data_IF_435912457330
#
_entry.id   IF_435912457330
#
_cell.length_a   1.000
_cell.length_b   1.000
_cell.length_c   1.000
_cell.angle_alpha   90.00
_cell.angle_beta   90.00
_cell.angle_gamma   90.00
#
_symmetry.space_group_name_H-M   'P 1'
#
loop_
_entity.id
_entity.type
_entity.pdbx_description
1 polymer ?
#
# COMPACT_ATOMS: atom_id res chain seq x y z
N UNK A 1 5.08 -26.18 -12.00
CA UNK A 1 6.09 -24.93 -12.49
C UNK A 1 6.07 -23.94 -11.35
N UNK A 2 7.30 -23.71 -11.05
CA UNK A 2 8.01 -23.44 -9.67
C UNK A 2 7.40 -22.08 -9.41
N UNK A 3 6.52 -21.92 -8.55
CA UNK A 3 6.08 -20.56 -7.58
C UNK A 3 7.31 -19.75 -7.34
N UNK A 4 8.45 -20.32 -7.08
CA UNK A 4 9.89 -19.59 -7.16
C UNK A 4 9.96 -18.81 -7.69
N UNK A 5 10.25 -18.81 -9.38
CA UNK A 5 10.72 -18.58 -10.42
C UNK A 5 9.90 -17.10 -10.38
N UNK A 6 8.54 -17.15 -10.64
CA UNK A 6 7.74 -16.31 -10.60
C UNK A 6 7.48 -15.06 -9.32
N UNK A 7 8.02 -15.42 -8.30
CA UNK A 7 8.03 -14.53 -7.13
C UNK A 7 9.82 -13.90 -7.45
N UNK A 8 10.69 -15.01 -7.52
CA UNK A 8 12.15 -13.92 -7.84
C UNK A 8 11.79 -12.88 -9.42
N UNK A 9 11.42 -13.26 -10.50
CA UNK A 9 11.10 -12.62 -11.52
C UNK A 9 10.15 -11.04 -11.29
N UNK A 10 9.05 -11.34 -10.51
CA UNK A 10 8.39 -10.38 -9.96
C UNK A 10 9.18 -9.03 -9.21
N UNK A 11 10.17 -9.89 -8.30
CA UNK A 11 11.20 -9.56 -7.33
C UNK A 11 12.02 -8.29 -7.97
N UNK A 12 13.15 -9.21 -9.05
CA UNK A 12 13.48 -8.49 -10.11
C UNK A 12 12.69 -7.41 -11.10
N UNK A 13 11.53 -7.21 -11.27
CA UNK A 13 10.84 -6.11 -11.87
C UNK A 13 10.65 -5.03 -10.89
N UNK A 14 10.04 -5.58 -9.86
CA UNK A 14 10.29 -4.23 -9.03
C UNK A 14 11.48 -3.47 -8.32
N UNK A 15 12.50 -4.09 -8.86
CA UNK A 15 14.24 -3.68 -8.58
C UNK A 15 14.49 -2.65 -9.44
N UNK A 16 13.36 -2.46 -10.77
CA UNK A 16 13.84 -1.39 -11.70
C UNK A 16 13.49 -0.36 -11.11
N UNK A 17 15.22 0.42 -11.26
CA UNK A 17 15.41 1.82 -10.66
C UNK A 17 15.06 3.20 -11.55
N UNK A 18 14.44 2.31 -12.83
CA UNK A 18 13.80 3.59 -13.71
C UNK A 18 12.86 4.42 -12.53
N UNK A 19 12.84 6.02 -13.09
CA UNK A 19 11.63 6.83 -12.74
C UNK A 19 10.37 6.01 -12.94
N UNK A 20 9.26 6.73 -12.10
CA UNK A 20 7.81 6.30 -12.75
C UNK A 20 7.58 7.56 -13.86
N UNK A 21 7.06 6.66 -15.14
CA UNK A 21 6.64 7.76 -16.32
C UNK A 21 5.21 9.04 -15.79
N UNK A 22 5.78 9.94 -16.09
CA UNK A 22 4.81 11.05 -16.40
C UNK A 22 3.14 11.24 -16.33
N UNK A 23 2.79 9.96 -17.55
CA UNK A 23 2.03 9.16 -17.15
C UNK A 23 1.14 9.14 -16.25
N UNK A 24 2.28 7.90 -15.42
CA UNK A 24 1.59 6.99 -14.28
C UNK A 24 1.71 8.42 -13.24
N UNK A 25 2.30 8.94 -13.12
CA UNK A 25 2.13 10.46 -12.24
C UNK A 25 0.80 10.84 -12.04
N UNK A 26 0.78 11.17 -13.44
CA UNK A 26 -0.70 11.86 -13.20
C UNK A 26 -2.02 11.33 -12.72
N UNK A 27 -1.59 9.75 -13.34
CA UNK A 27 -2.88 8.34 -12.70
C UNK A 27 -2.80 8.77 -11.52
N UNK A 28 -1.75 9.22 -10.74
CA UNK A 28 -1.78 8.84 -8.99
C UNK A 28 -2.19 10.39 -8.36
N UNK A 29 -1.63 11.80 -9.51
CA UNK A 29 -2.31 13.31 -8.75
C UNK A 29 -3.69 12.99 -9.27
N UNK A 30 -4.19 12.39 -10.08
CA UNK A 30 -5.70 12.42 -10.68
C UNK A 30 -6.47 11.65 -9.27
N UNK A 31 -6.22 10.80 -8.60
CA UNK A 31 -6.63 10.23 -7.35
C UNK A 31 -6.68 10.88 -6.17
N UNK A 32 -5.31 11.23 -5.86
CA UNK A 32 -4.74 11.69 -4.62
C UNK A 32 -5.34 13.24 -4.36
N UNK A 33 -5.65 13.70 -3.10
CA UNK A 33 -5.81 14.98 -2.59
C UNK A 33 -4.14 15.79 -2.85
N UNK A 34 -3.89 16.84 -3.12
CA UNK A 34 -2.82 17.28 -2.80
C UNK A 34 -1.33 16.87 -1.77
N UNK A 35 -2.66 17.05 -0.48
CA UNK A 35 -1.69 16.81 0.85
C UNK A 35 -1.09 14.94 0.40
N UNK A 36 -2.40 14.30 0.18
CA UNK A 36 -2.19 12.25 0.19
C UNK A 36 -0.98 12.11 -0.97
N UNK A 37 -0.64 13.31 -2.24
CA UNK A 37 0.25 13.01 -2.85
C UNK A 37 1.43 13.47 -2.63
N UNK A 38 1.79 14.73 -1.19
CA UNK A 38 2.93 14.68 -0.80
C UNK A 38 3.24 13.70 -0.38
N UNK A 39 2.88 12.91 0.62
CA UNK A 39 3.07 11.86 1.35
C UNK A 39 3.68 10.69 0.46
N UNK A 40 2.67 10.56 -0.33
CA UNK A 40 2.90 9.51 -1.39
C UNK A 40 4.36 9.40 -2.22
N UNK A 41 4.22 10.63 -2.60
CA UNK A 41 6.04 11.33 -3.16
C UNK A 41 6.93 10.93 -2.46
N UNK A 42 7.01 11.17 -1.24
CA UNK A 42 8.05 10.61 -0.56
C UNK A 42 7.88 8.97 0.18
N UNK A 43 7.39 8.33 -0.32
CA UNK A 43 7.45 7.25 -0.27
C UNK A 43 8.76 6.18 -0.58
N UNK A 44 9.02 5.20 -0.23
CA UNK A 44 10.34 5.04 -1.39
C UNK A 44 9.89 4.67 -2.86
N UNK A 45 10.76 4.54 -4.04
CA UNK A 45 10.62 4.37 -5.50
C UNK A 45 9.75 3.02 -5.20
N UNK A 46 10.28 2.17 -4.73
CA UNK A 46 9.77 0.81 -5.10
C UNK A 46 8.26 0.33 -4.21
N UNK A 47 8.53 1.03 -3.40
CA UNK A 47 6.71 1.36 -2.40
C UNK A 47 5.79 2.19 -2.94
N UNK A 48 6.14 2.93 -3.84
CA UNK A 48 5.28 3.87 -4.84
C UNK A 48 5.06 2.80 -5.91
N UNK A 49 5.99 2.18 -6.78
CA UNK A 49 5.65 1.33 -7.88
C UNK A 49 4.70 0.30 -7.31
N UNK A 50 4.85 -0.38 -6.01
CA UNK A 50 4.09 -1.29 -5.74
C UNK A 50 2.64 -0.99 -5.33
N UNK A 51 2.39 0.21 -4.55
CA UNK A 51 1.33 0.64 -4.61
C UNK A 51 0.25 0.73 -5.74
N UNK A 52 0.65 1.42 -6.88
CA UNK A 52 0.66 1.58 -8.49
C UNK A 52 -0.16 0.44 -8.76
N UNK A 53 0.46 -0.69 -8.62
CA UNK A 53 0.61 -1.85 -8.74
C UNK A 53 -0.86 -2.71 -8.47
N UNK A 54 -0.90 -2.34 -6.67
CA UNK A 54 -1.89 -3.02 -5.94
C UNK A 54 -3.07 -2.09 -6.46
N UNK A 55 -3.31 -0.51 -6.91
CA UNK A 55 -4.16 0.12 -6.96
C UNK A 55 -4.63 -0.35 -8.73
N UNK A 56 -4.15 -0.62 -9.58
CA UNK A 56 -4.60 -1.03 -11.01
C UNK A 56 -5.40 -2.51 -10.71
N UNK A 57 -4.75 -3.43 -10.04
CA UNK A 57 -5.63 -4.61 -9.58
C UNK A 57 -6.64 -4.80 -8.68
N UNK A 58 -6.42 -3.49 -7.73
CA UNK A 58 -7.43 -3.33 -6.78
C UNK A 58 -8.86 -3.02 -7.72
N UNK A 59 -8.46 -2.12 -8.65
CA UNK A 59 -10.11 -1.39 -9.65
C UNK A 59 -9.98 -2.43 -10.55
N UNK A 60 -9.56 -3.76 -11.52
CA UNK A 60 -9.79 -4.75 -11.91
C UNK A 60 -10.55 -5.63 -11.17
N UNK A 61 -10.40 -5.16 -9.90
CA UNK A 61 -11.42 -6.25 -9.20
C UNK A 61 -12.81 -5.49 -8.79
N UNK A 62 -12.63 -3.85 -8.50
CA UNK A 62 -13.53 -2.98 -8.09
C UNK A 62 -13.64 -2.08 -8.89
N UNK A 63 -14.34 -2.25 -10.41
CA UNK A 63 -13.89 -0.86 -11.09
C UNK A 63 -14.84 0.09 -10.83
N UNK A 64 -15.47 0.30 -10.52
CA UNK A 64 -16.91 1.24 -9.39
C UNK A 64 -16.33 1.34 -8.22
N UNK A 65 -15.21 0.64 -7.88
CA UNK A 65 -15.18 1.83 -5.69
C UNK A 65 -14.75 2.77 -5.76
N UNK A 66 -15.21 3.29 -5.02
CA UNK A 66 -15.07 4.86 -4.73
C UNK A 66 -13.52 5.43 -4.41
N UNK A 67 -13.74 6.42 -4.56
CA UNK A 67 -12.06 7.17 -4.54
C UNK A 67 -11.66 7.06 -3.11
N UNK A 68 -12.25 6.92 -2.36
CA UNK A 68 -11.45 6.59 -1.06
C UNK A 68 -10.88 5.28 -0.51
N UNK A 69 -11.42 4.55 -1.42
CA UNK A 69 -10.68 3.11 -1.49
C UNK A 69 -9.50 2.65 -2.49
N UNK A 70 -9.71 3.66 -3.55
CA UNK A 70 -8.77 3.78 -4.35
C UNK A 70 -7.62 4.31 -4.52
N UNK A 71 -7.94 5.82 -2.91
CA UNK A 71 -6.86 6.33 -2.22
C UNK A 71 -5.98 5.37 -1.48
N UNK A 72 -6.66 4.24 -0.55
CA UNK A 72 -6.09 3.35 0.21
C UNK A 72 -5.24 2.40 -0.24
N UNK A 73 -5.88 2.43 -1.97
CA UNK A 73 -5.09 1.44 -2.65
C UNK A 73 -3.06 1.84 -2.46
N UNK A 74 -3.31 3.09 -2.94
CA UNK A 74 -2.08 4.16 -3.33
C UNK A 74 -1.65 4.30 -2.34
N UNK A 75 -2.50 4.68 -0.62
CA UNK A 75 -1.74 4.82 0.43
C UNK A 75 -1.35 3.50 1.24
N UNK A 76 -1.61 2.35 1.26
CA UNK A 76 -1.62 1.57 2.33
C UNK A 76 -0.28 1.80 2.76
N UNK A 77 0.77 1.76 1.90
CA UNK A 77 2.24 1.58 2.86
C UNK A 77 3.07 2.55 3.18
N UNK A 78 1.85 4.07 3.58
CA UNK A 78 2.52 5.29 3.58
C UNK A 78 3.07 5.46 5.32
N UNK A 79 2.37 4.30 6.15
CA UNK A 79 3.24 4.55 7.23
C UNK A 79 4.36 3.76 7.67
N UNK A 80 5.27 3.24 6.28
CA UNK A 80 6.70 2.57 6.33
C UNK A 80 7.63 3.50 6.03
N UNK A 81 6.73 4.94 5.74
CA UNK A 81 7.98 5.97 5.82
C UNK A 81 8.66 6.74 7.11
N UNK A 82 7.60 7.14 8.19
CA UNK A 82 7.98 7.03 9.50
C UNK A 82 8.28 5.79 10.45
N UNK A 83 7.89 4.54 9.73
CA UNK A 83 8.39 3.49 11.34
C UNK A 83 9.38 3.06 11.01
N UNK A 84 10.86 3.51 10.75
CA UNK A 84 12.08 3.06 10.49
C UNK A 84 12.58 1.97 10.24
N UNK A 85 12.00 1.51 9.19
CA UNK A 85 11.74 0.11 8.66
C UNK A 85 12.97 -0.28 7.50
N UNK A 86 13.16 1.40 6.98
CA UNK A 86 13.79 1.46 5.85
C UNK A 86 14.04 0.27 4.50
N UNK A 87 15.03 -0.01 4.23
CA UNK A 87 15.63 -0.87 3.11
C UNK A 87 16.39 -2.69 4.11
N UNK A 88 16.44 -2.07 5.51
CA UNK A 88 16.80 -3.26 6.39
C UNK A 88 16.11 -3.61 7.01
N UNK A 89 15.33 -3.01 7.21
CA UNK A 89 13.89 -4.14 7.86
C UNK A 89 13.40 -5.04 6.58
N UNK A 90 12.87 -4.62 5.71
CA UNK A 90 12.92 -5.24 4.75
C UNK A 90 13.51 -6.70 3.77
N UNK A 91 15.04 -6.69 3.58
CA UNK A 91 16.50 -7.66 3.94
C UNK A 91 15.84 -8.49 5.08
N UNK A 92 15.99 -8.07 6.40
CA UNK A 92 15.67 -8.91 7.39
C UNK A 92 14.16 -9.76 7.37
N UNK A 93 13.50 -8.75 7.08
CA UNK A 93 11.89 -9.81 6.87
C UNK A 93 12.29 -11.04 5.53
N UNK A 94 12.86 -11.17 5.07
CA UNK A 94 12.86 -11.83 3.77
C UNK A 94 14.12 -12.74 4.18
N UNK A 95 15.04 -12.55 4.95
CA UNK A 95 16.09 -13.47 5.61
C UNK A 95 15.53 -14.29 6.40
N UNK A 96 14.59 -13.59 7.55
CA UNK A 96 14.54 -14.46 8.93
C UNK A 96 13.19 -15.52 8.94
N UNK A 97 12.65 -15.23 7.77
CA UNK A 97 11.16 -15.97 8.01
C UNK A 97 9.81 -15.12 9.09
N UNK A 98 9.01 -15.39 9.18
CA UNK A 98 8.13 -15.51 9.64
C UNK A 98 7.66 -15.70 11.34
N UNK A 99 8.68 -15.65 11.92
CA UNK A 99 8.17 -15.98 13.55
C UNK A 99 9.06 -15.21 14.46
N UNK A 100 8.22 -14.09 15.12
CA UNK A 100 8.23 -13.47 16.19
C UNK A 100 8.60 -12.15 15.98
N UNK A 101 8.18 -11.07 17.44
CA UNK A 101 8.27 -9.32 17.36
C UNK A 101 7.38 -8.81 15.82
N UNK A 102 7.30 -9.65 14.93
CA UNK A 102 7.31 -8.83 13.39
C UNK A 102 5.90 -8.45 13.67
N UNK A 103 5.29 -9.32 13.75
CA UNK A 103 3.32 -9.12 13.96
C UNK A 103 2.83 -7.67 14.37
N UNK A 104 3.52 -7.35 15.17
CA UNK A 104 3.17 -6.11 15.70
C UNK A 104 3.98 -4.76 15.02
N UNK A 105 5.07 -5.09 14.11
CA UNK A 105 5.54 -3.82 13.22
C UNK A 105 4.93 -3.85 11.93
N UNK A 106 4.15 -4.74 11.46
CA UNK A 106 3.50 -5.00 11.05
C UNK A 106 1.73 -4.14 10.95
N UNK A 107 1.40 -4.58 12.00
CA UNK A 107 0.08 -3.47 12.38
C UNK A 107 0.41 -2.09 12.56
N UNK A 108 1.77 -1.88 12.95
CA UNK A 108 2.41 -0.68 13.60
C UNK A 108 2.06 0.19 12.41
N UNK A 109 2.65 0.22 10.55
CA UNK A 109 2.74 0.72 9.80
C UNK A 109 1.56 0.95 9.56
N UNK A 110 0.36 0.33 9.50
CA UNK A 110 -0.82 0.55 9.14
C UNK A 110 -1.53 1.55 10.18
N UNK A 111 -1.26 1.38 11.25
CA UNK A 111 -1.63 2.69 12.58
C UNK A 111 -0.90 3.54 12.25
N UNK A 112 0.62 3.46 11.72
CA UNK A 112 0.86 5.17 11.41
C UNK A 112 0.73 5.63 10.13
N UNK A 113 0.09 5.07 9.62
CA UNK A 113 -0.19 5.29 7.66
C UNK A 113 -1.81 5.88 8.17
N UNK A 114 -2.36 5.16 8.88
CA UNK A 114 -3.92 5.92 9.32
C UNK A 114 -3.42 6.93 10.42
N UNK A 115 -2.81 7.36 11.36
CA UNK A 115 -2.64 8.39 12.28
C UNK A 115 -2.19 9.64 11.36
N UNK A 116 -1.12 9.27 10.36
CA UNK A 116 -0.38 10.71 8.86
C UNK A 116 -1.86 10.80 8.67
N UNK A 117 -2.63 9.89 7.99
CA UNK A 117 -3.37 10.52 7.56
C UNK A 117 -5.00 11.43 7.53
N UNK A 118 -5.11 10.92 8.99
CA UNK A 118 -5.87 11.71 9.81
C UNK A 118 -5.39 13.33 10.14
N UNK A 119 -3.86 13.23 9.99
CA UNK A 119 -3.04 14.30 10.51
C UNK A 119 -3.24 15.39 9.40
N UNK A 120 -3.27 15.29 8.35
CA UNK A 120 -3.44 16.32 6.79
C UNK A 120 -5.20 16.27 6.67
N UNK A 121 -5.63 15.53 7.34
CA UNK A 121 -7.50 15.69 7.33
C UNK A 121 -7.59 14.72 5.99
N UNK A 122 -7.47 14.12 5.44
CA UNK A 122 -7.82 12.34 4.44
C UNK A 122 -9.18 12.28 5.24
N UNK A 123 -9.78 11.33 4.35
CA UNK A 123 -11.16 10.87 4.09
C UNK A 123 -11.16 9.68 4.95
N UNK A 124 -11.99 9.85 5.70
CA UNK A 124 -11.90 8.53 6.87
C UNK A 124 -12.36 7.54 6.48
N UNK A 125 -12.64 6.99 5.43
CA UNK A 125 -12.35 5.50 4.71
C UNK A 125 -11.24 5.24 4.25
N UNK A 126 -11.08 6.39 3.59
CA UNK A 126 -8.78 6.41 3.43
C UNK A 126 -8.23 5.50 4.71
N UNK A 127 -8.71 6.68 5.81
CA UNK A 127 -8.12 6.27 6.69
C UNK A 127 -8.09 5.05 7.42
N UNK A 128 -9.31 5.02 7.73
CA UNK A 128 -10.57 3.08 8.10
C UNK A 128 -9.43 2.01 7.33
N UNK A 129 -9.21 1.91 5.94
CA UNK A 129 -8.76 1.07 5.26
C UNK A 129 -7.54 1.07 5.30
N UNK A 130 -6.81 2.01 5.52
CA UNK A 130 -5.28 1.74 5.15
C UNK A 130 -4.84 1.27 7.18
N UNK A 131 -5.67 2.08 8.13
CA UNK A 131 -5.54 1.30 9.38
C UNK A 131 -5.69 0.10 9.75
N UNK A 132 -6.89 -0.85 8.82
CA UNK A 132 -7.33 -1.51 9.34
C UNK A 132 -9.00 -0.95 10.41
N UNK A 133 -9.11 0.09 10.77
CA UNK A 133 -9.62 0.19 11.90
C UNK A 133 -11.45 0.39 11.52
N UNK A 134 -11.85 -0.83 11.24
CA UNK A 134 -13.36 -1.18 10.95
C UNK A 134 -13.84 -2.44 11.97
N UNK A 135 -15.30 -2.76 11.82
CA UNK A 135 -16.27 -3.63 12.56
C UNK A 135 -15.85 -4.63 11.34
N UNK A 136 -16.05 -5.62 11.60
CA UNK A 136 -15.95 -6.51 10.49
C UNK A 136 -17.64 -6.77 9.65
N UNK A 137 -18.60 -5.75 10.48
CA UNK A 137 -19.88 -5.98 10.10
C UNK A 137 -19.96 -4.72 9.17
N UNK A 138 -18.84 -3.98 9.13
CA UNK A 138 -19.01 -3.12 7.52
C UNK A 138 -18.94 -3.32 6.89
N UNK A 139 -19.81 -4.28 6.23
CA UNK A 139 -19.78 -5.27 4.73
C UNK A 139 -19.36 -4.26 3.77
N UNK A 140 -19.30 -2.79 3.59
CA UNK A 140 -18.65 -2.44 2.58
C UNK A 140 -16.63 -2.07 3.00
N UNK A 141 -16.68 -1.77 3.62
CA UNK A 141 -15.02 -1.54 4.41
C UNK A 141 -15.02 -2.90 4.09
N UNK A 142 -15.07 -4.37 4.91
CA UNK A 142 -14.59 -5.49 4.67
C UNK A 142 -14.27 -5.83 3.25
N UNK A 143 -15.04 -5.80 2.09
CA UNK A 143 -15.16 -5.88 0.87
C UNK A 143 -13.69 -4.99 0.02
N UNK A 144 -14.24 -4.23 0.57
CA UNK A 144 -12.80 -3.35 0.19
C UNK A 144 -11.55 -3.84 0.38
N UNK A 145 -11.33 -3.78 1.90
CA UNK A 145 -10.01 -4.26 2.42
C UNK A 145 -9.82 -5.97 1.99
N UNK A 146 -10.53 -6.74 1.76
CA UNK A 146 -10.84 -7.99 1.43
C UNK A 146 -10.00 -7.88 0.01
N UNK A 147 -10.58 -6.57 -1.34
CA UNK A 147 -9.92 -6.59 -2.59
C UNK A 147 -8.63 -5.99 -2.36
N UNK A 148 -8.13 -5.10 -1.41
CA UNK A 148 -6.91 -4.96 -1.22
C UNK A 148 -6.20 -5.27 -0.64
N UNK A 149 -6.02 -6.79 0.49
CA UNK A 149 -5.42 -7.96 0.31
C UNK A 149 -5.10 -8.79 -1.23
N UNK A 150 -5.89 -8.92 -1.44
CA UNK A 150 -5.69 -9.88 -2.85
C UNK A 150 -5.12 -9.14 -4.09
N UNK A 151 -5.07 -7.83 -3.61
CA UNK A 151 -4.38 -6.73 -4.58
C UNK A 151 -2.82 -6.78 -4.16
N UNK A 152 -3.30 -6.73 -2.73
CA UNK A 152 -1.66 -6.84 -2.53
C UNK A 152 -1.20 -7.73 -2.48
N UNK A 153 -1.79 -8.71 -2.27
CA UNK A 153 -0.89 -10.53 -2.62
C UNK A 153 -0.68 -11.24 -3.90
N UNK A 154 1.03 -11.27 -3.75
CA UNK A 154 1.85 -11.20 -5.23
C UNK A 154 1.83 -13.03 -5.02
#
# INVERSE_FOLDING_TARGET
>A
MNSFVHLVRRFIFSLDRRNLAAETIEVVREKLTEKEYLLWSQMPLIDKKHSIIVMRRFLERLPNAEIAAVRASLLHDVGKTESNLGVIGRVVATIVGSRGSKFSRYHDHEKIGGKILRQIDSDATTCRLVSGEFADSDERLSMFAQALRDADNI
#
